data_IF_717787525285
#
_entry.id   IF_717787525285
#
_cell.length_a   1.000
_cell.length_b   1.000
_cell.length_c   1.000
_cell.angle_alpha   90.00
_cell.angle_beta   90.00
_cell.angle_gamma   90.00
#
_symmetry.space_group_name_H-M   'P 1'
#
loop_
_entity.id
_entity.type
_entity.pdbx_description
1 polymer ?
#
# COMPACT_ATOMS: atom_id res chain seq x y z
N UNK A 1 13.85 31.81 -67.41
CA UNK A 1 12.87 32.79 -66.83
C UNK A 1 13.53 33.39 -65.77
N UNK A 2 14.05 33.94 -64.97
CA UNK A 2 14.26 34.17 -63.71
C UNK A 2 14.17 36.07 -63.61
N UNK A 3 13.53 36.57 -62.56
CA UNK A 3 13.81 36.96 -61.44
C UNK A 3 13.39 36.48 -60.06
N UNK A 4 13.40 36.68 -58.58
CA UNK A 4 13.74 37.60 -57.71
C UNK A 4 14.24 36.78 -56.95
N UNK A 5 15.80 37.15 -56.41
CA UNK A 5 16.09 37.03 -54.98
C UNK A 5 15.43 38.05 -54.20
N UNK A 6 15.18 37.80 -52.63
CA UNK A 6 15.48 38.32 -51.37
C UNK A 6 15.89 37.61 -50.18
N UNK A 7 17.30 38.37 -50.35
CA UNK A 7 18.58 37.47 -48.97
C UNK A 7 17.95 38.48 -47.80
N UNK A 8 17.98 37.33 -46.72
CA UNK A 8 18.74 38.22 -45.37
C UNK A 8 19.25 37.31 -44.77
N UNK A 9 20.58 37.26 -44.81
CA UNK A 9 21.65 36.75 -43.91
C UNK A 9 21.46 36.38 -42.25
N UNK A 10 21.48 35.24 -41.87
CA UNK A 10 22.38 35.31 -40.78
C UNK A 10 21.96 35.68 -39.13
N UNK A 11 22.10 34.55 -38.52
CA UNK A 11 23.15 34.43 -37.22
C UNK A 11 23.43 32.80 -36.99
N UNK A 12 24.26 32.76 -36.83
CA UNK A 12 25.70 31.21 -36.21
C UNK A 12 25.25 31.89 -35.08
N UNK A 13 25.03 31.14 -34.00
CA UNK A 13 25.80 30.56 -32.93
C UNK A 13 25.93 28.98 -32.21
N UNK A 14 26.70 28.60 -32.69
CA UNK A 14 27.51 27.16 -32.35
C UNK A 14 27.74 27.80 -30.67
N UNK A 15 26.71 26.80 -29.85
CA UNK A 15 28.04 26.83 -28.50
C UNK A 15 27.84 25.58 -27.90
N UNK A 16 28.88 25.30 -28.02
CA UNK A 16 29.62 23.75 -27.17
C UNK A 16 29.28 23.83 -25.71
N UNK A 17 28.63 22.63 -25.14
CA UNK A 17 28.67 22.13 -23.59
C UNK A 17 28.46 22.10 -22.73
N UNK A 18 28.42 21.56 -21.87
CA UNK A 18 28.86 20.14 -21.62
C UNK A 18 27.69 19.07 -21.28
N UNK A 19 28.25 17.62 -21.55
CA UNK A 19 28.03 17.00 -21.15
C UNK A 19 27.75 16.77 -20.02
N UNK A 20 26.80 16.00 -18.45
CA UNK A 20 27.24 15.85 -17.25
C UNK A 20 26.43 14.31 -17.37
N UNK A 21 27.65 13.83 -17.82
CA UNK A 21 27.65 11.90 -16.96
C UNK A 21 27.84 12.02 -15.32
N UNK A 22 27.39 10.87 -14.92
CA UNK A 22 27.41 10.61 -13.64
C UNK A 22 27.02 10.80 -12.34
N UNK A 23 25.64 9.89 -12.14
CA UNK A 23 25.88 9.43 -11.08
C UNK A 23 25.29 8.16 -11.52
N UNK A 24 26.49 7.43 -10.97
CA UNK A 24 26.36 5.87 -11.31
C UNK A 24 25.25 5.43 -10.39
N UNK A 25 23.71 4.83 -10.76
CA UNK A 25 22.83 3.84 -10.14
C UNK A 25 23.52 2.70 -10.30
N UNK A 26 23.64 2.25 -9.07
CA UNK A 26 24.58 0.93 -8.99
C UNK A 26 23.47 0.12 -9.73
N UNK A 27 24.18 -0.57 -10.14
CA UNK A 27 23.28 -1.71 -11.18
C UNK A 27 22.90 -2.95 -10.69
N UNK A 28 23.20 -2.89 -9.16
CA UNK A 28 22.58 -3.68 -8.49
C UNK A 28 21.23 -3.27 -7.65
N UNK A 29 21.15 -2.48 -7.67
CA UNK A 29 20.07 -1.85 -6.78
C UNK A 29 18.91 -1.04 -7.68
N UNK A 30 19.23 -1.28 -9.31
CA UNK A 30 18.02 -1.53 -9.96
C UNK A 30 17.70 -2.86 -9.98
N UNK A 31 18.57 -4.24 -10.13
CA UNK A 31 18.06 -5.21 -10.28
C UNK A 31 17.53 -5.95 -9.33
N UNK A 32 17.74 -5.19 -7.97
CA UNK A 32 17.06 -5.72 -6.65
C UNK A 32 15.79 -5.49 -6.48
N UNK A 33 15.38 -4.21 -6.94
CA UNK A 33 13.58 -3.52 -7.19
C UNK A 33 12.92 -4.01 -8.64
N UNK A 34 13.94 -4.98 -9.34
CA UNK A 34 13.66 -5.32 -10.59
C UNK A 34 12.53 -6.72 -10.59
N UNK A 35 13.53 -7.13 -9.79
CA UNK A 35 12.59 -8.73 -9.41
C UNK A 35 11.25 -9.07 -8.97
N UNK A 36 11.63 -7.69 -7.60
CA UNK A 36 10.20 -7.21 -6.46
C UNK A 36 8.75 -6.79 -7.64
N UNK A 37 7.82 -8.07 -7.81
CA UNK A 37 6.99 -7.70 -8.65
C UNK A 37 5.34 -7.86 -7.56
N UNK A 38 4.65 -6.38 -7.69
CA UNK A 38 3.68 -6.06 -7.02
C UNK A 38 2.84 -6.44 -7.61
N UNK A 39 1.20 -6.75 -6.78
CA UNK A 39 -0.03 -6.48 -7.68
C UNK A 39 0.15 -5.20 -8.85
N UNK A 40 0.38 -3.97 -8.34
CA UNK A 40 0.23 -3.05 -9.43
C UNK A 40 1.11 -3.57 -11.20
N UNK A 41 1.99 -4.21 -10.77
CA UNK A 41 2.95 -4.50 -12.16
C UNK A 41 1.98 -6.06 -12.52
N UNK A 42 1.43 -6.70 -11.86
CA UNK A 42 0.85 -7.94 -12.79
C UNK A 42 -0.67 -7.28 -13.21
N UNK A 43 -1.71 -6.61 -12.80
CA UNK A 43 -2.60 -6.40 -13.05
C UNK A 43 -3.12 -4.56 -13.51
N UNK A 44 -3.26 -4.59 -14.68
CA UNK A 44 -3.89 -3.17 -15.21
C UNK A 44 -4.97 -2.50 -14.76
N UNK A 45 -5.59 -2.55 -13.55
CA UNK A 45 -6.12 -1.91 -12.85
C UNK A 45 -6.22 -2.26 -11.61
N UNK A 46 -6.72 -1.40 -10.22
CA UNK A 46 -7.47 -2.13 -9.09
C UNK A 46 -8.28 -3.07 -9.20
N UNK A 47 -9.51 -2.81 -9.89
CA UNK A 47 -10.62 -3.20 -10.18
C UNK A 47 -10.23 -4.93 -10.55
N UNK A 48 -9.54 -4.95 -11.29
CA UNK A 48 -9.26 -6.52 -11.97
C UNK A 48 -8.70 -6.94 -11.19
N UNK A 49 -7.60 -6.23 -10.26
CA UNK A 49 -7.36 -7.07 -8.60
C UNK A 49 -8.34 -7.19 -7.81
N UNK A 50 -9.24 -6.25 -7.77
CA UNK A 50 -10.13 -6.68 -6.27
C UNK A 50 -11.34 -7.60 -7.12
N UNK A 51 -11.35 -8.00 -8.67
CA UNK A 51 -12.35 -9.19 -8.80
C UNK A 51 -11.79 -10.42 -8.92
N UNK A 52 -10.13 -10.46 -8.76
CA UNK A 52 -9.29 -11.53 -8.64
C UNK A 52 -9.77 -11.94 -7.63
N UNK A 53 -9.36 -11.09 -6.61
CA UNK A 53 -9.50 -11.77 -4.76
C UNK A 53 -10.65 -11.88 -4.42
N UNK A 54 -11.84 -10.92 -4.95
CA UNK A 54 -12.98 -11.08 -4.50
C UNK A 54 -13.32 -12.69 -4.79
N UNK A 55 -12.91 -12.89 -6.52
CA UNK A 55 -13.29 -14.50 -7.01
C UNK A 55 -13.10 -15.56 -6.40
N UNK A 56 -11.37 -15.55 -6.03
CA UNK A 56 -10.65 -16.61 -5.25
C UNK A 56 -10.94 -16.79 -3.86
N UNK A 57 -11.57 -15.94 -3.42
CA UNK A 57 -12.73 -16.31 -1.95
C UNK A 57 -13.67 -17.29 -2.04
N UNK A 58 -13.12 -18.44 -1.45
CA UNK A 58 -14.27 -19.86 -1.54
C UNK A 58 -15.25 -19.12 -1.01
N UNK A 59 -15.57 -18.68 -0.29
CA UNK A 59 -16.76 -18.18 0.36
C UNK A 59 -17.60 -17.06 -0.75
N UNK A 60 -17.01 -16.28 -1.43
CA UNK A 60 -18.18 -15.65 -2.50
C UNK A 60 -18.51 -16.68 -3.23
N UNK A 61 -17.35 -17.22 -3.82
CA UNK A 61 -17.90 -18.85 -5.06
C UNK A 61 -19.55 -19.37 -4.82
N UNK A 62 -18.79 -19.78 -3.45
CA UNK A 62 -20.03 -20.97 -2.71
C UNK A 62 -21.17 -20.00 -2.68
N UNK A 63 -21.72 -18.50 -2.07
CA UNK A 63 -22.31 -17.79 -2.58
C UNK A 63 -23.25 -17.35 -3.43
N UNK A 64 -22.32 -17.48 -4.65
CA UNK A 64 -22.48 -17.39 -6.24
C UNK A 64 -23.42 -18.71 -6.62
N UNK A 65 -23.12 -19.66 -6.16
CA UNK A 65 -23.59 -21.22 -6.40
C UNK A 65 -24.78 -21.37 -5.99
N UNK A 66 -25.07 -20.71 -4.80
CA UNK A 66 -26.21 -20.55 -4.14
C UNK A 66 -27.57 -19.34 -4.49
N UNK A 67 -26.77 -18.14 -5.31
CA UNK A 67 -27.79 -17.73 -5.78
C UNK A 67 -28.28 -17.91 -7.41
N UNK A 68 -27.02 -18.55 -7.97
CA UNK A 68 -27.73 -19.13 -9.38
C UNK A 68 -28.78 -20.00 -8.90
N UNK A 69 -28.62 -21.34 -7.80
CA UNK A 69 -29.79 -22.21 -7.59
C UNK A 69 -30.98 -21.95 -7.55
N UNK A 70 -30.81 -20.23 -6.96
CA UNK A 70 -32.16 -19.54 -6.28
C UNK A 70 -32.85 -19.52 -7.76
N UNK A 71 -31.90 -18.43 -8.10
CA UNK A 71 -32.81 -18.22 -9.94
C UNK A 71 -33.10 -19.40 -10.60
N UNK A 72 -32.51 -20.11 -10.78
CA UNK A 72 -33.02 -21.70 -11.37
C UNK A 72 -34.12 -22.06 -10.82
N UNK A 73 -34.48 -21.99 -9.69
CA UNK A 73 -35.34 -22.31 -8.55
C UNK A 73 -36.78 -21.43 -8.69
N UNK A 74 -36.71 -20.31 -8.67
CA UNK A 74 -37.25 -19.37 -9.31
C UNK A 74 -37.80 -18.84 -10.58
N UNK A 75 -36.93 -19.56 -11.24
CA UNK A 75 -37.77 -19.21 -12.86
C UNK A 75 -38.53 -20.67 -13.40
N UNK A 76 -38.13 -21.67 -12.69
CA UNK A 76 -38.92 -23.02 -13.08
C UNK A 76 -40.07 -22.79 -12.25
N UNK A 77 -40.36 -22.31 -10.70
CA UNK A 77 -41.54 -21.72 -10.19
C UNK A 77 -43.17 -21.33 -11.00
N UNK A 78 -42.22 -19.68 -10.99
CA UNK A 78 -42.60 -19.02 -12.43
C UNK A 78 -43.36 -19.90 -13.42
N UNK A 79 -42.74 -20.59 -14.28
CA UNK A 79 -43.19 -21.39 -15.16
C UNK A 79 -43.86 -22.22 -15.15
N UNK A 80 -44.24 -22.91 -13.39
CA UNK A 80 -45.56 -23.66 -13.07
C UNK A 80 -46.43 -23.01 -12.60
N UNK A 81 -46.49 -21.87 -11.81
CA UNK A 81 -47.74 -20.89 -11.02
C UNK A 81 -47.51 -19.61 -11.81
N UNK A 82 -47.10 -19.15 -12.61
CA UNK A 82 -47.22 -17.70 -13.25
C UNK A 82 -47.15 -16.31 -12.35
N UNK A 83 -46.85 -16.62 -10.93
CA UNK A 83 -47.24 -15.52 -9.67
C UNK A 83 -46.04 -15.75 -9.14
N UNK A 84 -45.39 -14.32 -8.99
CA UNK A 84 -44.42 -14.28 -7.84
C UNK A 84 -44.95 -14.25 -6.61
N UNK A 85 -44.43 -15.28 -5.89
CA UNK A 85 -44.79 -15.37 -4.21
C UNK A 85 -43.72 -14.73 -3.20
N UNK A 86 -44.00 -14.13 -1.95
CA UNK A 86 -43.01 -13.48 -1.11
C UNK A 86 -41.84 -14.61 -0.57
N UNK A 87 -42.27 -16.00 -0.70
CA UNK A 87 -41.44 -16.91 -0.63
C UNK A 87 -40.31 -17.26 -1.95
N UNK A 88 -40.31 -16.61 -2.57
CA UNK A 88 -39.53 -16.25 -4.14
C UNK A 88 -38.34 -14.78 -3.27
N UNK A 89 -38.71 -14.11 -3.21
CA UNK A 89 -38.22 -12.64 -2.46
C UNK A 89 -37.20 -12.73 -1.79
N UNK A 90 -37.91 -13.91 -0.50
CA UNK A 90 -37.07 -13.56 0.38
C UNK A 90 -35.12 -14.59 0.25
N UNK A 91 -35.30 -15.93 -0.80
CA UNK A 91 -33.88 -16.11 -0.41
C UNK A 91 -33.27 -14.79 -1.86
N UNK A 92 -33.78 -14.44 -2.21
CA UNK A 92 -33.03 -13.57 -3.28
C UNK A 92 -32.07 -12.45 -2.38
N UNK A 93 -33.27 -11.85 -1.20
CA UNK A 93 -32.48 -10.82 -0.05
C UNK A 93 -31.59 -11.29 0.53
N UNK A 94 -31.82 -12.80 1.00
CA UNK A 94 -31.10 -12.76 1.99
C UNK A 94 -29.67 -13.49 1.47
N UNK A 95 -29.19 -14.32 -0.03
CA UNK A 95 -28.25 -14.02 -1.12
C UNK A 95 -27.60 -13.14 -0.92
N UNK A 96 -28.32 -11.50 -1.45
CA UNK A 96 -27.73 -10.04 -1.85
C UNK A 96 -27.12 -9.54 0.07
N UNK A 97 -28.02 -9.59 0.72
CA UNK A 97 -27.26 -9.42 2.34
C UNK A 97 -26.31 -10.33 2.49
N UNK A 98 -25.95 -11.51 2.14
CA UNK A 98 -24.92 -12.43 2.38
C UNK A 98 -23.87 -11.73 1.41
N UNK A 99 -24.04 -11.86 0.16
CA UNK A 99 -22.96 -11.02 -0.36
C UNK A 99 -21.93 -10.42 0.17
N UNK A 100 -22.99 -8.99 0.23
CA UNK A 100 -22.64 -7.69 0.96
C UNK A 100 -21.98 -8.02 2.45
N UNK A 101 -22.52 -8.86 3.07
CA UNK A 101 -21.62 -9.46 4.18
C UNK A 101 -20.23 -9.57 3.86
N UNK A 102 -19.96 -10.23 3.12
CA UNK A 102 -18.83 -10.95 2.75
C UNK A 102 -17.81 -10.24 2.25
N UNK A 103 -18.67 -9.27 1.41
CA UNK A 103 -17.74 -7.81 1.05
C UNK A 103 -17.24 -6.94 2.11
N UNK A 104 -18.01 -7.00 3.17
CA UNK A 104 -17.95 -6.27 4.25
C UNK A 104 -16.65 -6.66 5.08
N UNK A 105 -16.84 -8.46 5.21
CA UNK A 105 -15.73 -9.16 5.66
C UNK A 105 -14.84 -8.85 5.25
N UNK A 106 -14.03 -9.54 3.91
CA UNK A 106 -13.13 -9.30 2.72
C UNK A 106 -12.34 -7.81 3.13
N UNK A 107 -13.35 -6.34 3.28
CA UNK A 107 -12.64 -5.01 3.22
C UNK A 107 -12.46 -4.92 4.38
N UNK A 108 -12.43 -5.58 5.89
CA UNK A 108 -11.71 -5.83 7.08
C UNK A 108 -10.31 -6.04 6.99
N UNK A 109 -9.71 -4.93 7.58
CA UNK A 109 -8.08 -5.03 7.74
C UNK A 109 -8.08 -6.12 8.35
N UNK A 110 -6.98 -6.47 8.49
CA UNK A 110 -5.90 -7.88 9.07
C UNK A 110 -5.60 -7.03 10.27
N UNK A 111 -6.32 -6.91 11.60
CA UNK A 111 -5.97 -6.28 12.64
C UNK A 111 -4.83 -7.64 13.51
N UNK A 112 -4.31 -8.28 13.25
CA UNK A 112 -3.51 -8.97 14.08
C UNK A 112 -2.17 -8.48 14.70
N UNK A 113 -2.08 -8.76 15.91
CA UNK A 113 -0.91 -7.57 16.66
C UNK A 113 0.28 -7.87 16.06
N UNK A 114 0.34 -9.58 15.53
CA UNK A 114 1.37 -10.27 15.26
C UNK A 114 1.89 -9.66 13.55
N UNK A 115 0.82 -9.29 13.28
CA UNK A 115 0.65 -8.59 11.41
C UNK A 115 1.60 -7.32 11.57
N UNK A 116 1.05 -6.33 12.73
CA UNK A 116 1.46 -4.59 12.83
C UNK A 116 2.96 -5.11 13.41
N UNK A 117 3.02 -5.84 14.33
CA UNK A 117 4.66 -6.36 14.85
C UNK A 117 5.24 -6.59 13.40
N UNK A 118 4.98 -6.97 12.63
CA UNK A 118 5.72 -8.07 11.70
C UNK A 118 6.04 -6.17 10.51
N UNK A 119 5.04 -6.06 10.47
CA UNK A 119 5.23 -4.59 9.63
C UNK A 119 6.35 -3.63 10.23
N UNK A 120 6.39 -3.23 11.30
CA UNK A 120 6.71 -2.37 12.03
C UNK A 120 8.35 -2.58 11.95
N UNK A 121 8.59 -4.28 12.14
CA UNK A 121 9.86 -4.31 12.39
C UNK A 121 10.26 -4.66 10.68
N UNK A 122 9.87 -4.57 9.45
CA UNK A 122 10.03 -4.48 8.57
C UNK A 122 10.46 -2.92 7.61
N UNK A 123 9.67 -2.09 8.30
CA UNK A 123 9.97 -0.57 8.79
C UNK A 123 10.94 -0.27 9.10
N UNK A 124 11.71 -0.87 10.19
CA UNK A 124 12.74 -0.52 11.27
C UNK A 124 13.45 -1.14 10.75
N UNK A 125 13.93 -2.11 10.00
CA UNK A 125 14.84 -2.66 9.19
C UNK A 125 15.32 -2.02 8.29
N UNK A 126 14.67 -2.05 7.22
CA UNK A 126 14.29 -1.03 6.08
C UNK A 126 14.37 0.36 5.92
N UNK A 127 14.26 1.07 6.76
CA UNK A 127 14.70 2.59 7.41
C UNK A 127 13.72 3.12 5.85
N UNK A 128 12.79 3.23 6.04
CA UNK A 128 12.27 3.84 4.42
C UNK A 128 12.12 5.13 4.66
N UNK A 129 12.52 5.66 3.14
CA UNK A 129 11.94 7.31 3.35
C UNK A 129 10.93 7.59 2.40
N UNK A 130 10.25 8.72 2.52
CA UNK A 130 9.07 9.07 1.46
C UNK A 130 9.34 8.65 0.27
N UNK A 131 8.41 7.99 -0.16
CA UNK A 131 7.78 7.30 -1.26
C UNK A 131 9.69 6.39 -2.14
N UNK A 132 10.42 6.01 -0.86
CA UNK A 132 11.45 4.99 -1.46
C UNK A 132 11.45 4.10 -1.57
N UNK A 133 12.54 3.23 -2.32
CA UNK A 133 12.18 2.06 -3.09
C UNK A 133 12.29 0.51 -2.33
N UNK A 134 12.41 1.16 -0.69
CA UNK A 134 12.42 0.58 0.21
C UNK A 134 10.58 -0.12 0.61
N UNK A 135 9.96 0.81 -0.26
CA UNK A 135 8.32 0.32 0.11
C UNK A 135 7.98 -0.72 -0.56
N UNK A 136 8.75 -0.64 -1.53
CA UNK A 136 8.30 -1.69 -2.18
C UNK A 136 9.05 -2.96 -1.72
N UNK A 137 10.02 -3.33 -1.53
CA UNK A 137 10.45 -4.26 -0.46
C UNK A 137 9.60 -5.03 0.48
N UNK A 138 9.46 -4.05 1.84
CA UNK A 138 8.39 -3.85 2.38
C UNK A 138 7.64 -4.24 2.11
N UNK A 139 6.66 -4.29 1.48
CA UNK A 139 5.27 -4.83 0.71
C UNK A 139 5.43 -5.72 0.15
N UNK A 140 6.23 -6.18 -0.69
CA UNK A 140 6.26 -7.87 -1.18
C UNK A 140 6.93 -8.81 0.01
N UNK A 141 7.59 -7.94 1.07
CA UNK A 141 7.65 -8.97 2.17
C UNK A 141 6.57 -9.14 3.10
N UNK A 142 5.64 -8.16 3.52
CA UNK A 142 4.61 -8.65 4.21
C UNK A 142 3.42 -9.17 3.29
N UNK A 143 3.54 -8.97 2.11
CA UNK A 143 2.45 -9.80 1.36
C UNK A 143 2.77 -11.70 1.06
N UNK A 144 3.93 -11.48 1.18
CA UNK A 144 5.05 -13.14 1.41
C UNK A 144 4.55 -13.37 2.51
N UNK A 145 4.59 -12.49 3.81
CA UNK A 145 4.10 -13.37 4.90
C UNK A 145 2.69 -13.72 4.77
N UNK A 146 2.28 -12.62 5.05
CA UNK A 146 0.48 -12.92 4.83
C UNK A 146 0.00 -14.43 4.46
N UNK A 147 0.74 -14.55 3.17
CA UNK A 147 0.50 -15.94 2.83
C UNK A 147 0.84 -16.93 3.33
N UNK A 148 2.16 -17.26 3.35
CA UNK A 148 2.59 -17.87 4.28
C UNK A 148 2.26 -17.96 5.62
N UNK A 149 1.74 -17.37 6.15
CA UNK A 149 1.20 -17.29 7.81
C UNK A 149 -0.18 -17.36 7.48
N UNK A 150 -1.33 -18.04 6.03
CA UNK A 150 -2.40 -18.37 6.44
C UNK A 150 -2.92 -17.29 6.60
N UNK A 151 -2.86 -15.97 6.69
CA UNK A 151 -3.38 -14.88 7.18
C UNK A 151 -4.03 -14.10 6.09
N UNK A 152 -3.80 -14.58 5.06
CA UNK A 152 -4.18 -14.11 3.75
C UNK A 152 -4.22 -15.35 2.40
N UNK A 153 -5.24 -15.23 1.52
CA UNK A 153 -5.33 -16.43 1.06
C UNK A 153 -4.61 -16.06 -0.49
N UNK A 154 -4.27 -15.05 -0.75
CA UNK A 154 -3.17 -14.62 -2.00
C UNK A 154 -1.70 -13.73 -1.56
N UNK A 155 -0.65 -13.79 -2.57
CA UNK A 155 0.03 -12.69 -1.72
C UNK A 155 -0.19 -11.54 -2.63
N UNK A 156 -1.25 -11.12 -2.57
CA UNK A 156 -2.00 -9.69 -3.22
C UNK A 156 -2.43 -8.61 -2.16
N UNK A 157 -2.26 -8.84 -1.03
CA UNK A 157 -2.98 -8.25 0.07
C UNK A 157 -2.88 -6.68 0.01
N UNK A 158 -1.21 -6.73 -0.07
CA UNK A 158 -1.71 -5.08 -0.42
C UNK A 158 -0.79 -4.56 -2.02
N UNK A 159 -1.61 -4.10 -2.50
CA UNK A 159 -1.57 -4.19 -4.15
C UNK A 159 -0.75 -2.87 -4.48
N UNK A 160 -0.23 -1.75 -3.68
CA UNK A 160 0.58 -1.43 -4.12
C UNK A 160 1.80 -0.79 -3.03
N UNK A 161 2.82 -0.29 -2.94
CA UNK A 161 3.89 0.67 -2.11
C UNK A 161 2.89 1.22 -1.34
N UNK A 162 2.15 2.29 -2.08
CA UNK A 162 1.47 3.28 -1.44
C UNK A 162 0.21 2.92 -0.19
N UNK A 163 -0.19 1.88 -0.73
CA UNK A 163 -1.20 1.00 0.08
C UNK A 163 -0.89 0.78 1.90
N UNK A 164 0.66 0.07 0.95
CA UNK A 164 1.41 -0.39 3.05
C UNK A 164 1.71 0.85 3.48
N UNK A 165 2.43 1.81 2.80
CA UNK A 165 2.66 3.47 3.37
C UNK A 165 1.51 3.75 4.22
N UNK A 166 0.16 3.99 3.69
CA UNK A 166 -1.15 4.79 4.23
C UNK A 166 -1.33 3.57 5.48
N UNK A 167 -1.31 2.40 4.95
CA UNK A 167 -1.65 2.07 6.49
C UNK A 167 -0.69 1.94 7.83
N UNK A 168 0.44 1.91 7.32
CA UNK A 168 1.23 2.60 8.18
C UNK A 168 1.18 4.06 8.81
N UNK A 169 1.05 5.05 8.26
CA UNK A 169 0.50 6.33 8.37
C UNK A 169 -0.80 6.10 9.88
N UNK A 170 -1.62 5.27 9.15
CA UNK A 170 -2.76 5.25 9.74
C UNK A 170 -2.46 4.34 11.38
N UNK A 171 -1.69 3.15 11.27
CA UNK A 171 -1.13 3.04 12.46
C UNK A 171 -0.56 3.84 13.45
N UNK A 172 -0.14 4.63 12.89
CA UNK A 172 1.23 5.68 13.67
C UNK A 172 -0.11 6.62 13.87
N UNK A 173 -1.08 7.30 13.46
CA UNK A 173 -1.59 8.29 13.89
C UNK A 173 -3.03 7.57 14.91
N UNK A 174 -3.40 6.24 14.24
CA UNK A 174 -4.45 5.87 15.32
C UNK A 174 -3.78 5.50 17.01
N UNK A 175 -2.62 5.90 16.87
CA UNK A 175 -1.91 5.07 18.27
C UNK A 175 -0.56 6.64 18.69
N UNK A 176 -0.74 7.78 18.38
CA UNK A 176 0.05 8.65 18.53
C UNK A 176 -0.96 9.96 17.44
N UNK A 177 -1.99 10.41 18.12
CA UNK A 177 -2.80 11.49 17.40
C UNK A 177 -2.05 12.69 17.09
N UNK A 178 -1.03 13.15 18.07
CA UNK A 178 -0.19 14.32 18.22
C UNK A 178 0.93 14.57 17.28
N UNK A 179 1.25 13.14 16.11
CA UNK A 179 2.19 13.24 15.41
C UNK A 179 1.71 13.85 13.92
N UNK A 180 2.51 15.19 13.98
CA UNK A 180 2.09 15.59 12.19
C UNK A 180 3.04 14.70 11.13
N UNK A 181 2.36 14.48 10.11
CA UNK A 181 3.12 13.41 9.04
C UNK A 181 2.98 14.38 8.09
N UNK A 182 2.99 15.57 7.76
CA UNK A 182 2.86 16.68 6.61
C UNK A 182 3.71 17.77 6.41
N UNK A 183 4.71 17.46 7.45
CA UNK A 183 5.58 18.88 7.60
C UNK A 183 7.24 18.33 7.48
N UNK A 184 7.98 18.80 6.29
CA UNK A 184 9.36 18.33 6.53
C UNK A 184 9.94 19.27 8.03
N UNK A 185 9.62 19.88 8.62
CA UNK A 185 9.92 20.80 9.41
C UNK A 185 9.33 20.35 10.72
N UNK A 186 8.45 19.37 11.32
CA UNK A 186 8.11 19.34 12.55
C UNK A 186 8.85 17.82 12.83
N UNK A 187 9.74 17.70 13.67
CA UNK A 187 10.46 16.97 14.46
C UNK A 187 9.51 16.10 15.26
N UNK A 188 9.10 14.50 14.84
CA UNK A 188 8.18 13.61 15.99
C UNK A 188 8.50 13.58 17.38
N UNK A 189 8.02 14.89 17.68
CA UNK A 189 8.36 14.96 19.84
C UNK A 189 7.34 14.41 19.90
N UNK A 190 7.63 13.14 19.95
CA UNK A 190 6.50 11.89 20.50
C UNK A 190 7.14 11.64 21.86
N UNK A 191 6.25 12.76 22.44
CA UNK A 191 6.72 12.60 24.19
C UNK A 191 6.69 11.50 24.49
N UNK A 192 7.57 10.68 25.07
CA UNK A 192 7.47 9.50 26.32
C UNK A 192 6.01 9.63 27.12
N UNK A 193 5.73 8.97 27.12
CA UNK A 193 4.72 9.24 28.37
C UNK A 193 5.51 8.48 29.32
N UNK A 194 6.12 9.37 30.29
CA UNK A 194 7.01 9.47 31.74
C UNK A 194 6.53 8.12 32.89
N UNK A 195 6.11 6.94 32.49
CA UNK A 195 5.60 5.78 33.50
C UNK A 195 5.67 4.81 33.08
N UNK A 196 6.75 4.83 32.00
CA UNK A 196 7.39 3.07 31.82
C UNK A 196 8.83 3.16 31.61
N UNK A 197 9.62 4.47 32.38
CA UNK A 197 11.08 3.91 33.14
C UNK A 197 11.15 3.43 34.52
N UNK A 198 10.84 2.22 34.17
CA UNK A 198 11.67 0.99 35.02
C UNK A 198 11.18 -0.44 34.30
N UNK A 199 12.09 -1.68 33.21
CA UNK A 199 12.26 -2.32 34.00
C UNK A 199 13.27 -2.84 32.71
N UNK A 200 14.49 -2.55 32.27
CA UNK A 200 15.28 -3.12 31.05
C UNK A 200 16.09 -4.45 31.63
N UNK A 201 15.05 -5.56 31.05
CA UNK A 201 15.23 -6.96 31.28
C UNK A 201 15.54 -7.15 29.96
N UNK A 202 16.21 -7.78 29.86
CA UNK A 202 16.78 -8.58 28.65
C UNK A 202 15.83 -9.84 28.43
N UNK A 203 15.59 -9.91 27.25
CA UNK A 203 14.51 -10.82 26.59
C UNK A 203 13.12 -10.74 26.82
N UNK A 204 12.34 -9.56 26.37
CA UNK A 204 10.94 -9.27 26.32
C UNK A 204 10.54 -9.03 25.12
N UNK A 205 9.79 -9.98 24.33
CA UNK A 205 9.49 -9.87 22.96
C UNK A 205 8.86 -8.18 23.10
N UNK A 206 9.49 -7.59 22.23
CA UNK A 206 9.18 -6.08 21.92
C UNK A 206 7.72 -5.80 21.87
N UNK A 207 7.18 -5.12 22.48
CA UNK A 207 5.97 -4.44 23.11
C UNK A 207 5.62 -4.08 21.55
N UNK A 208 4.34 -3.77 21.04
CA UNK A 208 4.32 -3.42 19.49
C UNK A 208 3.64 -1.75 19.64
N UNK A 209 3.73 -1.08 20.72
CA UNK A 209 4.04 -0.25 21.06
C UNK A 209 5.12 0.55 20.62
N UNK A 210 6.20 -0.07 21.28
CA UNK A 210 7.74 0.34 21.84
C UNK A 210 8.20 0.13 19.88
N UNK A 211 8.09 -1.18 18.96
CA UNK A 211 8.03 -1.53 17.53
C UNK A 211 7.61 -0.27 16.76
N UNK A 212 6.09 0.51 17.09
CA UNK A 212 5.77 1.25 16.37
C UNK A 212 6.30 2.67 17.05
N UNK A 213 6.72 2.91 17.96
CA UNK A 213 7.77 4.02 18.65
C UNK A 213 8.61 4.15 17.42
N UNK A 214 9.49 3.13 17.76
CA UNK A 214 10.76 3.33 16.62
C UNK A 214 10.88 3.21 15.30
N UNK A 215 10.04 2.72 14.74
CA UNK A 215 9.64 2.50 13.55
C UNK A 215 9.07 4.07 13.13
N UNK A 216 8.41 4.70 13.88
CA UNK A 216 8.03 5.59 13.60
C UNK A 216 9.09 6.98 13.71
N UNK A 217 10.07 6.85 14.43
CA UNK A 217 11.14 7.72 14.74
C UNK A 217 12.12 7.22 13.82
N UNK A 218 12.11 6.01 13.52
CA UNK A 218 13.19 6.19 11.78
C UNK A 218 12.99 6.48 11.13
N UNK A 219 11.67 6.32 10.79
CA UNK A 219 11.09 7.02 9.22
C UNK A 219 11.15 8.23 9.08
N UNK A 220 10.75 9.10 10.15
CA UNK A 220 10.89 10.66 10.40
C UNK A 220 12.41 11.09 10.13
N UNK A 221 13.50 10.29 10.70
CA UNK A 221 14.78 10.33 10.49
C UNK A 221 15.39 10.19 8.57
N UNK A 222 14.97 8.96 8.46
CA UNK A 222 14.91 8.82 6.79
C UNK A 222 14.53 9.55 6.03
N UNK A 223 13.27 10.51 6.44
CA UNK A 223 12.31 11.82 5.82
C UNK A 223 13.32 13.04 5.71
N UNK A 224 13.88 13.26 7.22
CA UNK A 224 15.25 14.17 6.87
C UNK A 224 15.88 14.57 6.32
N UNK A 225 16.46 13.44 6.52
CA UNK A 225 18.02 13.20 5.65
C UNK A 225 18.00 12.74 4.02
N UNK A 226 16.75 12.38 3.37
CA UNK A 226 16.04 12.63 2.37
C UNK A 226 15.86 14.13 1.80
N UNK A 227 15.33 14.89 2.65
CA UNK A 227 14.87 16.15 2.11
C UNK A 227 16.60 17.41 2.43
N UNK A 228 16.64 16.87 3.57
CA UNK A 228 18.26 17.81 3.62
C UNK A 228 19.43 16.96 2.17
N UNK A 229 19.33 15.90 1.42
CA UNK A 229 20.33 15.47 0.61
C UNK A 229 19.39 16.53 -0.73
N UNK A 230 18.20 16.45 -1.21
CA UNK A 230 17.71 16.51 -1.98
C UNK A 230 17.17 18.42 -2.34
N UNK A 231 17.36 19.47 -1.23
CA UNK A 231 17.19 20.67 -1.11
C UNK A 231 18.41 21.31 -0.23
N UNK A 232 19.57 20.75 0.19
CA UNK A 232 20.78 21.19 0.89
C UNK A 232 20.77 23.12 1.22
N UNK A 233 20.08 23.60 0.86
CA UNK A 233 20.20 25.26 1.06
C UNK A 233 18.44 25.62 1.20
N UNK A 234 17.51 24.73 1.45
CA UNK A 234 16.54 24.95 2.61
C UNK A 234 17.05 24.35 3.90
N UNK A 235 17.11 25.63 4.20
CA UNK A 235 17.14 25.59 5.66
C UNK A 235 16.56 24.82 7.19
N UNK A 236 16.85 23.65 6.68
CA UNK A 236 16.03 22.43 7.82
C UNK A 236 16.47 22.63 8.95
N UNK A 237 15.86 23.33 10.03
CA UNK A 237 16.48 23.62 11.48
C UNK A 237 17.18 22.17 12.21
N UNK A 238 18.48 22.73 12.08
CA UNK A 238 19.47 21.98 13.12
C UNK A 238 19.41 21.93 14.31
N UNK A 239 19.24 20.53 14.92
CA UNK A 239 18.66 20.46 16.53
C UNK A 239 19.84 21.51 17.52
#
# INVERSE_FOLDING_TARGET
>A
MRPSLKNTDAQNDAKTGPLNEGSPEDPEDSLVSADIVLPEDVFASYWSYLLYEIVRTKCVMTTFLFFVLTILAILTNISFSSVLTPSMVIPICTNVSLLVFQIYLFGRPISHETFRTKLLLEVITHKPSIGGKEWKTITYNMNQYLIKAGLWKTPYYFFCEHACYEYFKGLVKGNYPDVQWDTANTQPFISIPENQVATHNSDVEPTVKWCLFKAAEIQAHAVREYWQNQYPDAGVPSI
#
